data_IF_323760242303
#
_entry.id   IF_323760242303
#
_cell.length_a   1.000
_cell.length_b   1.000
_cell.length_c   1.000
_cell.angle_alpha   90.00
_cell.angle_beta   90.00
_cell.angle_gamma   90.00
#
_symmetry.space_group_name_H-M   'P 1'
#
loop_
_entity.id
_entity.type
_entity.pdbx_description
1 polymer ?
#
# COMPACT_ATOMS: atom_id res chain seq x y z
N UNK A 1 4.46 -14.40 18.55
CA UNK A 1 5.16 -14.04 17.04
C UNK A 1 3.71 -13.70 16.37
N UNK A 2 4.04 -12.43 15.73
CA UNK A 2 2.61 -11.48 14.82
C UNK A 2 2.71 -11.00 13.70
N UNK A 3 2.28 -11.95 12.93
CA UNK A 3 2.64 -11.61 10.88
C UNK A 3 2.35 -9.79 11.02
N UNK A 4 2.85 -9.00 10.17
CA UNK A 4 2.45 -7.84 10.13
C UNK A 4 2.54 -7.96 8.33
N UNK A 5 1.45 -7.22 7.71
CA UNK A 5 1.34 -7.43 6.60
C UNK A 5 1.75 -5.45 6.47
N UNK A 6 2.74 -5.30 5.17
CA UNK A 6 3.40 -4.15 5.50
C UNK A 6 2.96 -3.54 3.67
N UNK A 7 2.54 -2.63 3.68
CA UNK A 7 1.60 -1.79 2.50
C UNK A 7 2.76 -0.92 2.12
N UNK A 8 3.34 -0.46 0.97
CA UNK A 8 4.28 0.53 0.42
C UNK A 8 3.73 1.02 -0.89
N UNK A 9 3.02 2.24 -0.30
CA UNK A 9 3.05 3.39 -1.37
C UNK A 9 3.83 3.76 -2.06
N UNK A 10 4.04 4.04 -3.81
CA UNK A 10 5.29 4.50 -4.50
C UNK A 10 4.27 6.11 -4.64
N UNK A 11 4.89 6.45 -3.06
CA UNK A 11 4.45 8.07 -3.28
C UNK A 11 5.71 8.66 -1.87
N UNK A 12 5.57 9.52 -1.55
CA UNK A 12 6.39 10.36 -0.41
C UNK A 12 5.43 10.91 0.39
N UNK A 13 5.77 10.70 2.00
CA UNK A 13 5.16 11.31 2.76
C UNK A 13 4.28 11.96 3.20
N UNK A 14 4.70 13.64 1.91
CA UNK A 14 4.34 14.59 2.22
C UNK A 14 3.35 14.90 1.22
N UNK A 15 3.04 13.74 0.54
CA UNK A 15 1.71 13.89 -0.71
C UNK A 15 0.78 13.56 -0.24
N UNK A 16 0.19 13.21 1.16
CA UNK A 16 -0.74 12.52 1.85
C UNK A 16 -1.36 13.19 2.91
N UNK A 17 -0.54 14.47 3.15
CA UNK A 17 -0.73 14.99 4.78
C UNK A 17 -1.63 16.04 4.62
N UNK A 18 -2.66 16.46 3.72
CA UNK A 18 -2.93 17.63 3.59
C UNK A 18 -4.37 17.30 2.75
N UNK A 19 -5.26 16.85 3.80
CA UNK A 19 -7.47 17.13 3.65
C UNK A 19 -7.45 18.45 4.99
N UNK A 20 -6.94 19.35 4.50
CA UNK A 20 -7.73 20.55 5.32
C UNK A 20 -7.31 21.62 4.68
N UNK A 21 -6.17 22.50 3.93
CA UNK A 21 -6.89 23.68 3.00
C UNK A 21 -5.58 23.89 2.35
N UNK A 22 -6.49 24.29 1.09
CA UNK A 22 -5.76 24.83 -0.26
C UNK A 22 -6.15 24.29 -1.66
N UNK A 23 -7.24 24.52 -2.19
CA UNK A 23 -7.41 24.86 -3.32
C UNK A 23 -6.66 25.43 -4.06
N UNK A 24 -6.46 24.88 -5.54
CA UNK A 24 -5.59 25.75 -6.72
C UNK A 24 -3.98 25.79 -6.30
N UNK A 25 -3.29 24.81 -6.33
CA UNK A 25 -1.78 24.63 -7.29
C UNK A 25 -0.98 23.14 -7.13
N UNK A 26 -1.85 22.61 -7.64
CA UNK A 26 -0.99 20.99 -8.13
C UNK A 26 -0.40 20.63 -9.76
N UNK A 27 0.77 21.76 -9.97
CA UNK A 27 1.59 21.06 -11.21
C UNK A 27 1.29 19.50 -11.49
N UNK A 28 0.41 19.29 -12.42
CA UNK A 28 -0.30 17.48 -12.88
C UNK A 28 1.10 17.00 -12.41
N UNK A 29 0.60 15.95 -11.38
CA UNK A 29 1.17 14.72 -11.60
C UNK A 29 0.80 13.75 -12.92
N UNK A 30 1.51 14.08 -13.70
CA UNK A 30 2.04 12.56 -14.95
C UNK A 30 2.61 11.79 -13.66
N UNK A 31 2.60 11.56 -12.48
CA UNK A 31 2.87 10.35 -11.65
C UNK A 31 1.92 9.86 -10.59
N UNK A 32 0.79 9.28 -12.03
CA UNK A 32 -0.05 8.48 -11.39
C UNK A 32 0.50 6.75 -10.91
N UNK A 33 1.80 6.62 -11.15
CA UNK A 33 2.64 5.63 -10.63
C UNK A 33 2.52 4.72 -10.01
N UNK A 34 1.40 4.65 -8.51
CA UNK A 34 0.71 4.28 -7.09
C UNK A 34 -0.36 3.83 -7.64
N UNK A 35 -0.57 3.30 -8.45
CA UNK A 35 -2.03 1.86 -8.64
C UNK A 35 -2.51 1.50 -7.47
N UNK A 36 -1.56 0.85 -6.15
CA UNK A 36 -2.55 0.65 -4.65
C UNK A 36 -3.35 2.02 -4.20
N UNK A 37 -2.22 2.88 -4.34
CA UNK A 37 -3.12 4.55 -3.60
C UNK A 37 -4.44 4.71 -4.63
N UNK A 38 -4.33 4.84 -5.83
CA UNK A 38 -5.73 4.77 -6.70
C UNK A 38 -6.92 3.41 -6.22
N UNK A 39 -6.61 2.45 -6.68
CA UNK A 39 -7.11 1.63 -6.04
C UNK A 39 -7.95 1.45 -4.53
N UNK A 40 -7.43 1.98 -3.23
CA UNK A 40 -7.40 2.50 -1.91
C UNK A 40 -7.95 3.43 -1.53
N UNK A 41 -7.56 4.44 -2.07
CA UNK A 41 -8.41 5.83 -1.76
C UNK A 41 -9.18 6.65 -2.76
N UNK A 42 -10.34 7.04 -2.78
CA UNK A 42 -10.98 8.18 -3.21
C UNK A 42 -10.13 9.12 -3.56
N UNK A 43 -11.11 10.32 -3.78
CA UNK A 43 -10.74 11.95 -3.85
C UNK A 43 -10.79 12.52 -2.73
N UNK A 44 -11.16 12.19 -1.02
CA UNK A 44 -10.86 12.69 0.14
C UNK A 44 -10.68 11.62 0.86
N UNK A 45 -10.61 10.50 1.05
CA UNK A 45 -10.42 9.07 1.88
C UNK A 45 -10.38 8.12 1.87
N UNK A 46 -9.85 7.54 2.36
CA UNK A 46 -9.83 6.28 2.21
C UNK A 46 -11.62 5.26 1.48
N UNK A 47 -11.13 4.34 0.75
CA UNK A 47 -12.93 3.90 0.05
C UNK A 47 -12.74 3.09 1.68
N UNK A 48 -14.73 3.37 1.62
CA UNK A 48 -14.95 2.58 2.72
C UNK A 48 -15.30 1.19 2.82
N UNK A 49 -14.81 0.50 1.69
CA UNK A 49 -14.57 -1.22 1.91
C UNK A 49 -13.66 -1.62 1.97
N UNK A 50 -12.76 -0.87 2.41
CA UNK A 50 -10.87 -1.02 2.46
C UNK A 50 -10.96 -1.31 3.86
N UNK A 51 -11.07 -0.67 4.81
CA UNK A 51 -10.81 -0.27 6.44
C UNK A 51 -11.40 -1.43 6.82
N UNK A 52 -13.31 -1.75 6.54
CA UNK A 52 -13.75 -3.33 7.39
C UNK A 52 -12.60 -4.20 6.68
N UNK A 53 -12.38 -4.37 5.33
CA UNK A 53 -11.92 -5.42 5.19
C UNK A 53 -10.56 -5.95 5.79
N UNK A 54 -9.74 -4.78 6.44
CA UNK A 54 -8.45 -4.94 7.33
C UNK A 54 -8.59 -5.21 8.61
N UNK A 55 -9.48 -5.18 9.06
CA UNK A 55 -9.84 -5.09 10.31
C UNK A 55 -10.52 -6.94 10.25
N UNK A 56 -11.05 -7.21 9.46
CA UNK A 56 -11.23 -8.76 9.45
C UNK A 56 -9.61 -9.81 9.39
N UNK A 57 -8.65 -8.88 8.99
CA UNK A 57 -7.06 -9.68 8.67
C UNK A 57 -6.73 -10.33 9.78
N UNK A 58 -6.39 -11.12 10.33
CA UNK A 58 -5.81 -11.03 12.12
C UNK A 58 -4.12 -10.05 12.12
N UNK A 59 -3.16 -10.09 11.12
CA UNK A 59 -2.67 -9.55 10.77
C UNK A 59 -2.03 -7.96 11.30
N UNK A 60 -1.00 -7.88 11.94
CA UNK A 60 -0.91 -5.98 12.07
C UNK A 60 -0.71 -5.54 10.40
N UNK A 61 -1.24 -4.58 10.29
CA UNK A 61 -0.98 -3.45 9.32
C UNK A 61 -0.05 -2.51 9.59
N UNK A 62 0.83 -2.66 8.75
CA UNK A 62 1.68 -0.61 8.84
C UNK A 62 1.70 -0.28 7.23
N UNK A 63 1.36 1.10 7.32
CA UNK A 63 1.05 1.75 5.69
C UNK A 63 2.87 2.15 6.04
N UNK A 64 3.42 2.51 4.67
CA UNK A 64 4.32 3.02 4.52
C UNK A 64 4.93 3.87 3.07
N UNK A 65 5.49 5.25 3.07
CA UNK A 65 5.50 5.92 1.99
C UNK A 65 6.85 5.16 1.37
N UNK A 66 7.20 5.54 -0.12
CA UNK A 66 8.60 5.14 -0.70
C UNK A 66 9.75 5.61 0.54
N UNK A 67 9.85 6.97 0.64
CA UNK A 67 10.25 7.15 1.80
C UNK A 67 10.77 6.72 3.28
N UNK A 68 9.70 6.74 3.73
CA UNK A 68 9.32 5.82 4.92
C UNK A 68 10.08 4.47 4.73
N UNK A 69 10.12 3.53 4.29
CA UNK A 69 10.31 2.63 3.38
C UNK A 69 11.71 2.73 3.22
N UNK A 70 12.64 3.75 2.88
CA UNK A 70 14.04 3.95 2.60
C UNK A 70 15.05 3.94 4.13
N UNK A 71 14.00 4.81 4.72
CA UNK A 71 14.43 5.40 6.13
C UNK A 71 14.62 4.19 7.15
N UNK A 72 13.51 3.15 7.38
CA UNK A 72 13.30 1.98 8.40
C UNK A 72 14.02 0.47 7.84
N UNK A 73 13.84 0.34 6.03
CA UNK A 73 13.77 -0.78 5.75
C UNK A 73 15.11 -0.74 4.15
N UNK A 74 16.60 0.14 4.77
CA UNK A 74 16.85 0.37 3.07
C UNK A 74 16.92 -0.88 2.66
N UNK A 75 17.06 -2.22 3.09
CA UNK A 75 17.25 -3.23 2.19
C UNK A 75 16.07 -3.68 1.39
N UNK A 76 15.05 -3.24 1.50
CA UNK A 76 13.73 -3.17 0.64
C UNK A 76 13.83 -2.52 -0.46
N UNK A 77 14.29 -1.57 -0.39
CA UNK A 77 14.96 -0.34 -1.46
C UNK A 77 14.88 -0.99 -3.38
N UNK A 78 14.93 -2.22 -3.06
CA UNK A 78 15.05 -3.30 -4.78
C UNK A 78 14.09 -3.69 -5.49
N UNK A 79 12.91 -3.64 -4.51
CA UNK A 79 12.04 -3.60 -4.83
C UNK A 79 11.14 -2.74 -5.30
N UNK A 80 10.58 -3.00 -6.71
CA UNK A 80 9.72 -2.22 -7.34
C UNK A 80 8.74 -2.22 -7.15
N UNK A 81 8.03 -0.39 -6.89
CA UNK A 81 7.22 -0.63 -6.04
C UNK A 81 5.45 0.49 -6.79
N UNK A 82 4.56 0.65 -6.16
CA UNK A 82 4.25 0.05 -4.94
C UNK A 82 4.18 -1.68 -4.71
N UNK A 83 4.07 -2.13 -3.94
CA UNK A 83 4.46 -3.62 -3.05
C UNK A 83 3.86 -3.60 -2.01
N UNK A 84 3.43 -4.79 -1.87
CA UNK A 84 2.94 -5.12 -0.62
C UNK A 84 3.78 -6.65 0.39
N UNK A 85 4.34 -6.39 1.38
CA UNK A 85 5.06 -7.51 1.96
C UNK A 85 4.30 -8.21 2.84
N UNK A 86 4.56 -10.24 3.33
CA UNK A 86 4.64 -10.01 5.18
C UNK A 86 5.83 -10.12 5.59
N UNK A 87 5.69 -9.93 6.84
CA UNK A 87 7.21 -9.41 7.62
C UNK A 87 6.40 -10.82 8.90
N UNK A 88 7.24 -11.59 8.98
CA UNK A 88 7.44 -12.80 9.99
C UNK A 88 8.50 -12.53 10.57
N UNK A 89 8.66 -12.49 11.82
CA UNK A 89 9.77 -11.85 13.09
C UNK A 89 10.93 -10.65 11.72
N UNK A 90 11.62 -11.18 11.64
CA UNK A 90 12.97 -10.24 10.65
C UNK A 90 12.68 -10.86 9.53
N UNK A 91 11.90 -11.58 8.76
CA UNK A 91 12.02 -11.99 7.26
C UNK A 91 10.75 -11.51 6.58
N UNK A 92 10.90 -11.15 5.25
CA UNK A 92 10.60 -10.32 4.54
C UNK A 92 10.08 -10.99 3.34
N UNK A 93 8.70 -11.72 2.99
CA UNK A 93 8.23 -11.71 1.51
C UNK A 93 6.92 -11.22 1.13
N UNK A 94 7.43 -11.17 -0.04
CA UNK A 94 6.88 -10.40 -1.49
C UNK A 94 5.37 -10.64 -1.32
N UNK A 95 4.31 -10.03 -1.26
CA UNK A 95 2.86 -10.97 -1.16
C UNK A 95 2.44 -10.47 -2.12
N UNK A 96 2.28 -8.56 -2.87
CA UNK A 96 1.94 -8.86 -3.85
C UNK A 96 3.26 -7.47 -4.45
N UNK A 97 3.46 -7.56 -6.00
CA UNK A 97 4.35 -7.31 -6.23
C UNK A 97 3.59 -5.86 -7.31
N UNK A 98 4.41 -5.21 -7.54
CA UNK A 98 4.39 -3.78 -8.52
C UNK A 98 3.34 -4.23 -9.16
N UNK A 99 3.94 -4.88 -10.45
CA UNK A 99 2.97 -5.44 -11.62
C UNK A 99 1.68 -6.10 -11.59
N UNK A 100 1.62 -6.88 -10.28
CA UNK A 100 0.77 -7.71 -9.91
C UNK A 100 -0.33 -6.28 -9.98
N UNK A 101 0.12 -5.48 -8.97
CA UNK A 101 -0.79 -4.30 -8.59
C UNK A 101 -1.37 -3.34 -9.51
N UNK A 102 -0.72 -3.35 -10.48
CA UNK A 102 -0.78 -2.60 -11.68
C UNK A 102 -1.56 -3.45 -12.77
N UNK A 103 -2.58 -4.69 -11.99
CA UNK A 103 -3.73 -5.62 -13.28
C UNK A 103 -4.37 -5.08 -12.58
N UNK A 104 -4.64 -4.43 -11.31
CA UNK A 104 -5.95 -4.71 -10.28
C UNK A 104 -6.49 -2.98 -10.75
N UNK A 105 -7.63 -3.23 -10.96
CA UNK A 105 -8.64 -2.16 -11.37
C UNK A 105 -9.44 -1.60 -10.32
N UNK A 106 -9.70 -2.43 -9.11
CA UNK A 106 -10.99 -2.32 -7.70
C UNK A 106 -9.94 -2.78 -6.49
N UNK A 107 -10.60 -2.41 -5.23
CA UNK A 107 -10.12 -2.38 -4.26
C UNK A 107 -10.76 -4.13 -3.72
N UNK A 108 -12.16 -4.07 -4.94
CA UNK A 108 -12.34 -6.10 -4.87
C UNK A 108 -11.30 -6.94 -5.13
N UNK A 109 -10.49 -6.60 -6.53
CA UNK A 109 -9.54 -7.81 -6.56
C UNK A 109 -8.54 -7.68 -5.57
N UNK A 110 -7.77 -6.70 -5.05
CA UNK A 110 -7.18 -6.21 -4.10
C UNK A 110 -7.41 -7.20 -2.75
N UNK A 111 -8.92 -6.83 -2.71
CA UNK A 111 -9.08 -8.00 -0.92
C UNK A 111 -8.71 -9.40 -1.64
N UNK A 112 -9.49 -9.82 -3.09
CA UNK A 112 -9.43 -11.20 -3.02
C UNK A 112 -7.67 -11.72 -3.62
N UNK A 113 -6.69 -10.76 -3.89
CA UNK A 113 -5.86 -11.51 -4.15
C UNK A 113 -4.65 -11.51 -2.61
N UNK A 114 -5.17 -10.62 -1.86
CA UNK A 114 -4.62 -10.35 0.02
C UNK A 114 -5.46 -11.86 0.30
N UNK A 115 -6.18 -12.10 0.31
CA UNK A 115 -7.17 -13.48 0.80
C UNK A 115 -5.78 -14.83 0.31
N UNK A 116 -6.37 -15.02 -0.48
CA UNK A 116 -5.29 -15.83 -1.44
C UNK A 116 -4.04 -16.13 -1.35
N UNK A 117 -3.28 -14.77 -1.22
CA UNK A 117 -1.46 -14.83 -0.62
C UNK A 117 -1.93 -15.29 0.88
N UNK A 118 -2.53 -14.96 1.55
CA UNK A 118 -2.77 -14.91 2.75
C UNK A 118 -2.87 -16.66 3.47
N UNK A 119 -3.95 -16.98 2.55
CA UNK A 119 -3.97 -18.32 2.91
C UNK A 119 -3.26 -19.62 2.18
N UNK A 120 -2.39 -19.07 1.62
CA UNK A 120 -1.17 -20.35 0.91
C UNK A 120 0.13 -20.00 2.08
N UNK A 121 0.00 -19.18 2.65
CA UNK A 121 1.10 -19.46 3.67
C UNK A 121 0.46 -20.54 5.22
#
# INVERSE_FOLDING_TARGET
MTDTIIFIYNAKSGLFAGLSDIVTKIIAPSQYECNLCKITYGPLSMKEEWAPFLATLPQEKVFLHKDELISQYGALNNYALPAIFLKHDNKFSLLVSKDQLNTLKSVIELKDVLKSALTST
#
